data_IF_106071697122
#
_entry.id   IF_106071697122
#
_cell.length_a   1.000
_cell.length_b   1.000
_cell.length_c   1.000
_cell.angle_alpha   90.00
_cell.angle_beta   90.00
_cell.angle_gamma   90.00
#
_symmetry.space_group_name_H-M   'P 1'
#
loop_
_entity.id
_entity.type
_entity.pdbx_description
1 polymer ?
#
# COMPACT_ATOMS: atom_id res chain seq x y z
N UNK A 1 -20.22 -8.02 16.50
CA UNK A 1 -19.82 -8.40 15.35
C UNK A 1 -19.85 -9.66 15.47
N UNK A 2 -20.38 -10.59 14.38
CA UNK A 2 -20.14 -12.19 15.10
C UNK A 2 -18.57 -12.72 14.55
N UNK A 3 -17.89 -13.31 15.01
CA UNK A 3 -16.40 -14.07 14.80
C UNK A 3 -16.16 -14.50 13.18
N UNK A 4 -17.39 -14.88 13.23
CA UNK A 4 -17.66 -15.07 11.28
C UNK A 4 -17.17 -14.50 10.17
N UNK A 5 -18.01 -12.97 10.62
CA UNK A 5 -17.74 -11.73 9.85
C UNK A 5 -16.59 -11.14 9.79
N UNK A 6 -15.89 -10.98 11.27
CA UNK A 6 -14.89 -10.36 11.52
C UNK A 6 -13.87 -11.07 11.13
N UNK A 7 -13.76 -12.65 11.13
CA UNK A 7 -12.69 -13.43 10.66
C UNK A 7 -12.33 -13.36 8.80
N UNK A 8 -13.70 -13.47 8.58
CA UNK A 8 -14.39 -12.96 6.50
C UNK A 8 -13.45 -11.53 6.26
N UNK A 9 -13.36 -10.61 7.26
CA UNK A 9 -13.28 -9.07 6.85
C UNK A 9 -11.58 -9.14 6.81
N UNK A 10 -10.75 -9.71 8.15
CA UNK A 10 -9.45 -9.83 8.68
C UNK A 10 -9.14 -10.86 7.34
N UNK A 11 -9.55 -11.80 7.04
CA UNK A 11 -9.09 -12.23 5.11
C UNK A 11 -9.10 -11.67 4.29
N UNK A 12 -10.43 -10.64 4.01
CA UNK A 12 -10.16 -10.38 2.78
C UNK A 12 -9.09 -9.03 2.48
N UNK A 13 -8.83 -8.27 4.27
CA UNK A 13 -8.00 -6.90 4.95
C UNK A 13 -6.52 -7.20 4.26
N UNK A 14 -6.11 -8.75 5.25
CA UNK A 14 -4.76 -9.27 5.02
C UNK A 14 -4.30 -9.79 3.35
N UNK A 15 -5.69 -10.22 2.92
CA UNK A 15 -5.03 -10.45 1.29
C UNK A 15 -5.16 -9.40 0.29
N UNK A 16 -6.29 -8.12 0.41
CA UNK A 16 -5.76 -6.58 0.32
C UNK A 16 -4.52 -6.48 0.19
N UNK A 17 -3.85 -6.59 1.60
CA UNK A 17 -2.98 -5.57 1.95
C UNK A 17 -1.61 -6.25 1.59
N UNK A 18 -1.38 -7.82 1.23
CA UNK A 18 -0.52 -8.38 0.54
C UNK A 18 -0.11 -7.74 -1.05
N UNK A 19 -1.92 -7.09 -0.90
CA UNK A 19 -1.94 -6.77 -2.92
C UNK A 19 -0.60 -5.78 -3.37
N UNK A 20 0.26 -6.24 -4.09
CA UNK A 20 0.70 -4.91 -4.72
C UNK A 20 0.17 -4.00 -5.79
N UNK A 21 0.22 -3.25 -5.28
CA UNK A 21 -0.20 -1.75 -6.02
C UNK A 21 1.10 -0.58 -5.74
N UNK A 22 -0.20 0.82 -6.04
CA UNK A 22 0.69 2.31 -5.73
C UNK A 22 1.11 1.91 -4.76
N UNK A 23 1.00 1.64 -3.39
CA UNK A 23 1.47 1.62 -1.96
C UNK A 23 2.98 0.70 -1.83
N UNK A 24 2.87 -0.19 -2.41
CA UNK A 24 3.97 -1.00 -2.68
C UNK A 24 4.92 -0.71 -3.53
N UNK A 25 4.82 0.02 -4.67
CA UNK A 25 5.42 0.73 -5.93
C UNK A 25 6.45 1.75 -4.94
N UNK A 26 5.37 2.54 -4.58
CA UNK A 26 6.18 3.82 -3.50
C UNK A 26 7.20 3.09 -2.22
N UNK A 27 6.31 2.20 -1.42
CA UNK A 27 7.24 1.25 -0.79
C UNK A 27 8.46 0.84 -1.15
N UNK A 28 8.72 0.02 -1.82
CA UNK A 28 10.19 -0.33 -2.37
C UNK A 28 10.82 0.86 -3.27
N UNK A 29 9.99 2.13 -3.58
CA UNK A 29 11.15 2.96 -4.23
C UNK A 29 12.10 3.77 -3.07
N UNK A 30 11.14 3.62 -1.92
CA UNK A 30 11.50 4.37 -1.31
C UNK A 30 12.37 3.81 0.20
N UNK A 31 12.25 2.64 0.19
CA UNK A 31 13.14 1.53 0.60
C UNK A 31 14.65 1.35 0.23
N UNK A 32 14.30 1.43 -1.49
CA UNK A 32 15.73 1.42 -1.91
C UNK A 32 16.22 2.87 -1.81
N UNK A 33 15.77 3.76 -1.84
CA UNK A 33 16.53 5.16 -1.18
C UNK A 33 17.49 5.37 -0.64
N UNK A 34 18.31 6.14 -0.54
CA UNK A 34 19.67 6.43 0.13
C UNK A 34 18.73 6.73 1.74
N UNK A 35 17.40 7.42 2.20
CA UNK A 35 16.77 8.33 3.21
C UNK A 35 16.52 7.03 3.56
N UNK A 36 15.84 7.64 4.98
CA UNK A 36 14.96 6.36 5.43
C UNK A 36 13.33 6.26 5.03
N UNK A 37 13.42 4.95 4.72
CA UNK A 37 11.80 4.68 4.09
C UNK A 37 10.43 4.99 5.20
N UNK A 38 10.84 4.97 6.47
CA UNK A 38 9.43 5.68 7.72
C UNK A 38 8.86 6.70 7.66
N UNK A 39 9.11 7.25 7.05
CA UNK A 39 7.92 8.66 6.76
C UNK A 39 7.41 8.37 5.73
N UNK A 40 7.77 7.48 3.98
CA UNK A 40 7.02 7.65 3.17
C UNK A 40 5.84 6.30 3.85
N UNK A 41 6.13 5.33 4.83
CA UNK A 41 5.21 4.28 5.09
C UNK A 41 4.42 4.53 6.09
N UNK A 42 5.07 5.77 7.06
CA UNK A 42 3.82 6.45 7.61
C UNK A 42 2.77 7.44 6.96
N UNK A 43 3.57 8.15 5.86
CA UNK A 43 2.76 8.68 4.98
C UNK A 43 1.49 8.06 4.66
N UNK A 44 1.69 6.84 3.79
CA UNK A 44 1.08 5.75 3.10
C UNK A 44 -0.09 5.74 4.86
N UNK A 45 0.53 4.71 5.92
CA UNK A 45 -0.76 4.32 6.91
C UNK A 45 -1.44 5.35 7.47
N UNK A 46 -1.23 6.98 6.98
CA UNK A 46 -2.07 7.87 7.96
C UNK A 46 -3.12 8.12 7.00
N UNK A 47 -2.71 8.25 5.78
CA UNK A 47 -4.12 8.28 4.25
C UNK A 47 -5.13 6.85 4.78
N UNK A 48 -4.80 6.30 5.57
CA UNK A 48 -5.61 4.71 5.73
C UNK A 48 -6.62 5.20 7.40
N UNK A 49 -5.58 6.18 7.72
CA UNK A 49 -6.71 6.99 9.21
C UNK A 49 -7.83 7.96 8.33
N UNK A 50 -7.15 8.52 7.56
CA UNK A 50 -7.56 9.44 7.27
C UNK A 50 -9.29 8.82 6.56
N UNK A 51 -8.86 8.06 6.05
CA UNK A 51 -10.07 7.05 5.22
C UNK A 51 -10.87 6.55 6.45
N UNK A 52 -10.59 6.23 7.34
CA UNK A 52 -11.37 5.30 8.71
C UNK A 52 -11.70 6.04 9.22
N UNK A 53 -11.51 7.91 9.41
CA UNK A 53 -12.34 8.72 9.92
C UNK A 53 -13.66 9.14 9.30
N UNK A 54 -12.93 9.72 7.65
CA UNK A 54 -14.33 9.92 7.08
C UNK A 54 -15.17 8.81 6.96
N UNK A 55 -15.05 7.55 7.15
CA UNK A 55 -16.06 6.67 7.01
C UNK A 55 -16.73 6.69 8.12
N UNK A 56 -16.25 6.47 9.61
CA UNK A 56 -16.58 6.91 10.65
C UNK A 56 -17.38 8.36 11.20
N UNK A 57 -17.41 9.38 10.23
CA UNK A 57 -17.81 10.85 10.62
C UNK A 57 -19.16 10.73 9.58
N UNK A 58 -19.25 9.56 8.81
CA UNK A 58 -20.56 9.56 8.11
C UNK A 58 -21.08 9.19 6.47
N UNK A 59 -19.72 9.31 5.88
CA UNK A 59 -19.78 8.22 5.03
C UNK A 59 -20.27 7.18 4.77
N UNK A 60 -19.53 6.25 5.67
CA UNK A 60 -20.72 5.15 5.80
C UNK A 60 -22.33 4.73 5.79
N UNK A 61 -22.52 5.89 7.21
CA UNK A 61 -24.03 6.21 6.98
C UNK A 61 -25.12 6.61 5.62
N UNK A 62 -23.85 7.48 4.91
CA UNK A 62 -24.51 8.03 3.58
C UNK A 62 -24.77 6.54 2.80
N UNK A 63 -23.70 6.29 2.60
CA UNK A 63 -23.69 4.94 1.58
C UNK A 63 -23.90 3.91 1.99
N UNK A 64 -24.74 3.33 3.24
CA UNK A 64 -25.38 2.47 3.73
C UNK A 64 -26.88 2.59 3.43
N UNK A 65 -27.30 3.82 3.47
CA UNK A 65 -28.56 4.44 3.54
C UNK A 65 -29.26 4.27 2.04
N UNK A 66 -27.86 3.89 0.86
CA UNK A 66 -28.50 3.59 -0.52
C UNK A 66 -27.89 2.16 -1.24
N UNK A 67 -28.92 1.47 -0.82
CA UNK A 67 -28.71 0.10 -1.68
C UNK A 67 -28.22 -0.02 -3.04
N UNK A 68 -28.58 0.79 -3.94
CA UNK A 68 -27.71 1.38 -5.58
C UNK A 68 -26.62 1.69 -4.90
N UNK A 69 -26.29 2.34 -3.86
CA UNK A 69 -25.06 2.66 -4.13
C UNK A 69 -23.75 1.85 -3.77
N UNK A 70 -24.09 1.11 -2.86
CA UNK A 70 -23.27 -0.31 -2.53
C UNK A 70 -23.28 -0.92 -3.29
N UNK A 71 -24.45 -1.20 -4.25
CA UNK A 71 -24.39 -2.26 -5.25
C UNK A 71 -23.41 -1.75 -6.61
N UNK A 72 -23.18 -0.42 -7.11
CA UNK A 72 -22.36 0.42 -8.20
C UNK A 72 -21.55 0.34 -7.42
N UNK A 73 -20.68 0.73 -6.05
CA UNK A 73 -19.59 0.81 -5.88
C UNK A 73 -18.55 -0.92 -5.56
N UNK A 74 -19.35 -1.35 -5.28
CA UNK A 74 -19.02 -2.89 -5.34
C UNK A 74 -18.42 -3.41 -6.71
N UNK A 75 -19.95 -3.59 -7.44
CA UNK A 75 -19.25 -3.92 -8.97
C UNK A 75 -18.30 -2.94 -9.57
N UNK A 76 -17.89 -1.63 -8.85
CA UNK A 76 -17.08 -0.72 -9.61
C UNK A 76 -15.90 -0.94 -9.06
N UNK A 77 -15.70 -1.68 -8.20
CA UNK A 77 -14.90 -2.00 -7.04
C UNK A 77 -13.94 -3.68 -7.51
N UNK A 78 -15.20 -4.58 -7.68
CA UNK A 78 -14.55 -5.73 -8.15
C UNK A 78 -14.06 -5.60 -9.59
N UNK A 79 -14.52 -5.33 -10.93
CA UNK A 79 -13.96 -4.54 -11.85
C UNK A 79 -12.56 -4.25 -11.89
N UNK A 80 -12.51 -2.66 -10.96
CA UNK A 80 -11.07 -2.52 -10.84
C UNK A 80 -9.97 -3.49 -10.41
N UNK A 81 -10.29 -4.25 -9.31
CA UNK A 81 -9.84 -4.86 -8.54
C UNK A 81 -8.76 -6.49 -9.44
N UNK A 82 -10.31 -6.74 -10.59
CA UNK A 82 -9.85 -7.59 -11.61
C UNK A 82 -8.87 -6.76 -12.51
N UNK A 83 -8.91 -5.40 -12.74
CA UNK A 83 -8.05 -4.91 -13.90
C UNK A 83 -6.61 -4.57 -13.27
N UNK A 84 -6.34 -4.60 -11.91
CA UNK A 84 -5.31 -4.03 -11.19
C UNK A 84 -4.59 -5.53 -11.19
N UNK A 85 -5.51 -6.74 -10.93
CA UNK A 85 -4.34 -8.28 -11.17
C UNK A 85 -4.39 -8.44 -12.22
N UNK A 86 -4.67 -8.00 -13.61
CA UNK A 86 -4.50 -8.33 -14.52
C UNK A 86 -3.22 -7.24 -14.84
N UNK A 87 -3.74 -5.98 -14.46
CA UNK A 87 -2.17 -5.34 -14.56
C UNK A 87 -0.66 -5.61 -14.03
N UNK A 88 -0.89 -6.47 -12.66
CA UNK A 88 0.10 -6.51 -11.70
C UNK A 88 0.48 -7.86 -12.10
N UNK A 89 -0.37 -8.74 -13.23
CA UNK A 89 0.24 -9.61 -13.91
C UNK A 89 1.67 -9.74 -15.18
N UNK A 90 0.84 -8.55 -15.76
CA UNK A 90 1.10 -8.15 -17.26
C UNK A 90 2.34 -7.11 -17.20
N UNK A 91 2.69 -6.55 -15.89
CA UNK A 91 3.95 -5.68 -15.53
C UNK A 91 4.93 -6.62 -14.93
N UNK A 92 4.95 -7.62 -14.28
CA UNK A 92 5.81 -8.86 -14.20
C UNK A 92 6.19 -8.95 -15.47
N UNK A 93 5.54 -9.45 -16.95
CA UNK A 93 5.85 -10.01 -18.05
C UNK A 93 6.79 -9.05 -18.60
N UNK A 94 6.39 -7.57 -18.61
CA UNK A 94 7.28 -7.18 -18.89
C UNK A 94 8.72 -6.15 -18.27
N UNK A 95 9.15 -6.25 -17.45
CA UNK A 95 10.14 -6.72 -16.87
C UNK A 95 10.95 -7.33 -17.08
N UNK A 96 11.91 -6.86 -18.36
CA UNK A 96 12.56 -7.47 -19.38
C UNK A 96 14.09 -7.10 -18.55
N UNK A 97 14.40 -7.60 -17.65
CA UNK A 97 16.07 -7.69 -17.32
C UNK A 97 16.56 -6.26 -16.97
N UNK A 98 16.58 -5.68 -15.74
CA UNK A 98 17.75 -4.98 -14.98
C UNK A 98 19.34 -5.81 -15.45
N UNK A 99 20.18 -4.91 -16.04
CA UNK A 99 21.56 -5.35 -15.76
C UNK A 99 21.88 -6.63 -16.84
N UNK A 100 22.27 -6.23 -18.50
CA UNK A 100 23.12 -6.64 -19.45
C UNK A 100 24.05 -5.74 -19.95
N UNK A 101 23.84 -4.50 -19.14
CA UNK A 101 25.02 -3.51 -19.95
C UNK A 101 24.85 -2.27 -18.21
N UNK A 102 25.28 -2.95 -17.02
CA UNK A 102 25.69 -2.16 -15.81
C UNK A 102 26.95 -2.31 -16.14
N UNK A 103 27.91 -1.18 -15.79
CA UNK A 103 29.09 -0.77 -16.31
C UNK A 103 30.06 -1.17 -15.37
N UNK A 104 31.48 -2.23 -15.49
CA UNK A 104 31.91 -2.62 -14.78
C UNK A 104 33.27 -2.23 -13.90
N UNK A 105 33.19 -2.60 -12.95
CA UNK A 105 33.72 -2.23 -11.70
C UNK A 105 34.68 -1.57 -11.81
N UNK A 106 35.20 -1.84 -13.08
CA UNK A 106 36.96 -1.41 -13.77
C UNK A 106 36.68 0.18 -14.51
N UNK A 107 35.33 0.24 -14.45
CA UNK A 107 35.07 1.48 -15.28
C UNK A 107 34.89 2.84 -14.51
N UNK A 108 34.18 2.08 -13.26
CA UNK A 108 34.19 2.80 -11.85
C UNK A 108 35.36 3.68 -11.43
N UNK A 109 36.18 2.88 -10.97
CA UNK A 109 38.04 2.77 -10.64
C UNK A 109 38.14 3.54 -11.60
N UNK A 110 38.25 3.33 -13.08
CA UNK A 110 38.45 4.44 -13.97
C UNK A 110 38.48 5.88 -13.70
N UNK A 111 37.02 6.19 -13.34
CA UNK A 111 36.46 7.60 -13.07
C UNK A 111 36.79 8.09 -11.62
N UNK A 112 37.84 7.28 -11.08
CA UNK A 112 37.90 7.91 -9.35
C UNK A 112 39.22 8.32 -9.33
N UNK A 113 39.64 9.30 -9.83
CA UNK A 113 40.96 9.72 -10.58
C UNK A 113 41.50 10.75 -9.05
N UNK A 114 42.23 10.58 -8.38
CA UNK A 114 43.18 11.59 -7.55
C UNK A 114 42.29 12.71 -6.90
N UNK A 115 41.02 11.95 -5.95
CA UNK A 115 40.21 13.03 -5.68
C UNK A 115 40.79 13.18 -3.78
N UNK A 116 41.69 14.24 -3.43
CA UNK A 116 42.16 14.30 -2.50
C UNK A 116 41.30 14.62 -1.38
N UNK A 117 41.51 12.97 -0.35
CA UNK A 117 40.98 12.66 0.68
C UNK A 117 40.90 13.59 1.97
N UNK A 118 41.16 15.12 1.66
CA UNK A 118 41.09 15.42 3.14
C UNK A 118 39.18 15.93 2.94
N UNK A 119 38.95 15.29 3.77
CA UNK A 119 37.32 15.60 4.27
C UNK A 119 37.63 16.65 5.20
N UNK A 120 37.28 18.24 5.30
CA UNK A 120 37.23 19.08 6.24
C UNK A 120 36.61 18.87 6.94
N UNK A 121 36.18 18.83 8.35
CA UNK A 121 34.96 18.69 9.79
C UNK A 121 34.25 19.32 9.07
N UNK A 122 32.41 19.11 9.23
CA UNK A 122 31.51 19.87 8.87
C UNK A 122 31.10 20.80 10.03
N UNK A 123 31.25 21.95 9.51
CA UNK A 123 30.63 23.28 10.34
C UNK A 123 29.38 23.49 10.68
N UNK A 124 29.44 23.78 12.17
CA UNK A 124 27.82 23.96 12.53
C UNK A 124 26.58 24.34 11.87
N UNK A 125 26.93 25.21 10.40
CA UNK A 125 25.86 25.94 9.33
C UNK A 125 25.83 24.92 8.59
N UNK A 126 27.42 24.01 8.18
CA UNK A 126 26.70 22.41 7.17
C UNK A 126 25.88 21.62 8.22
N UNK A 127 26.09 21.45 9.19
CA UNK A 127 25.22 20.32 10.14
C UNK A 127 23.40 20.92 10.02
N UNK A 128 23.92 22.16 10.21
CA UNK A 128 21.79 22.76 10.67
C UNK A 128 21.95 22.75 9.07
N UNK A 129 22.42 23.15 7.96
CA UNK A 129 22.06 22.75 6.34
C UNK A 129 21.51 21.72 6.02
N UNK A 130 22.15 20.15 6.21
CA UNK A 130 22.01 19.17 5.87
C UNK A 130 20.66 18.51 6.73
N UNK A 131 20.75 19.09 7.74
CA UNK A 131 19.20 18.73 8.57
C UNK A 131 17.97 19.20 8.34
N UNK A 132 18.06 19.95 7.84
CA UNK A 132 16.98 21.56 7.43
C UNK A 132 16.48 20.39 5.64
N UNK A 133 17.92 20.20 4.99
CA UNK A 133 17.37 19.69 3.83
C UNK A 133 16.75 18.01 3.97
N UNK A 134 17.66 17.29 4.73
CA UNK A 134 16.74 16.31 5.69
C UNK A 134 15.31 16.50 5.93
N UNK A 135 15.22 17.03 6.96
CA UNK A 135 13.83 17.25 7.42
C UNK A 135 13.14 18.21 6.48
N UNK A 136 12.93 18.41 5.26
CA UNK A 136 12.39 18.81 3.76
C UNK A 136 12.30 17.54 3.39
N UNK A 137 13.27 16.43 2.82
CA UNK A 137 12.91 15.40 2.17
C UNK A 137 12.37 14.34 3.02
N UNK A 138 12.33 14.03 4.75
CA UNK A 138 11.61 13.55 4.97
C UNK A 138 9.53 13.97 5.10
N UNK A 139 9.73 15.01 5.56
CA UNK A 139 8.15 15.43 5.16
C UNK A 139 7.91 15.61 3.79
N UNK A 140 8.53 15.62 2.57
CA UNK A 140 7.70 15.15 1.56
C UNK A 140 7.87 13.99 1.10
N UNK A 141 8.35 13.25 1.54
CA UNK A 141 8.29 11.55 1.79
C UNK A 141 6.59 11.13 2.37
N UNK A 142 6.48 11.70 3.57
CA UNK A 142 5.47 11.22 3.97
C UNK A 142 4.36 12.01 3.37
N UNK A 143 4.29 13.40 2.97
CA UNK A 143 3.28 13.64 2.24
C UNK A 143 2.69 13.13 0.70
N UNK A 144 4.23 12.57 0.00
CA UNK A 144 3.78 11.88 -1.40
C UNK A 144 3.03 10.38 -0.80
N UNK A 145 3.62 9.82 0.65
CA UNK A 145 2.88 8.30 1.10
C UNK A 145 1.41 8.83 1.09
N UNK A 146 1.25 10.05 1.85
CA UNK A 146 -0.17 10.34 2.40
C UNK A 146 -0.91 10.28 1.24
N UNK A 147 -0.26 11.21 -0.16
CA UNK A 147 -1.15 11.31 -1.38
C UNK A 147 -1.72 10.01 -1.70
N UNK A 148 -0.60 9.00 -2.25
CA UNK A 148 -0.39 7.86 -2.52
C UNK A 148 -1.82 7.05 -1.78
N UNK A 149 -1.47 6.88 -0.78
CA UNK A 149 -2.73 5.97 -0.29
C UNK A 149 -4.01 6.75 -0.54
N UNK A 150 -4.06 8.28 -0.19
CA UNK A 150 -5.11 8.89 -0.13
C UNK A 150 -6.01 9.18 -1.50
N UNK A 151 -5.32 8.52 -2.58
CA UNK A 151 -6.02 8.60 -3.83
C UNK A 151 -5.93 7.36 -4.27
N UNK A 152 -5.34 6.05 -3.77
CA UNK A 152 -5.58 4.54 -3.92
C UNK A 152 -6.61 4.29 -3.87
N UNK A 153 -7.38 3.96 -5.28
CA UNK A 153 -8.23 3.01 -5.69
C UNK A 153 -8.59 2.32 -5.05
N UNK A 154 -7.98 0.99 -4.43
CA UNK A 154 -8.06 -0.16 -3.82
C UNK A 154 -8.25 0.34 -2.59
N UNK A 155 -7.29 1.15 -1.50
CA UNK A 155 -8.33 2.09 -0.55
C UNK A 155 -9.23 2.21 -0.37
N UNK A 156 -9.90 3.27 -1.55
CA UNK A 156 -10.66 3.57 -1.75
C UNK A 156 -12.00 2.80 -2.12
N UNK A 157 -11.72 1.24 -2.65
CA UNK A 157 -12.74 0.10 -2.65
C UNK A 157 -12.80 -0.60 -1.44
N UNK A 158 -11.71 -0.98 -0.52
CA UNK A 158 -11.93 -1.28 0.69
C UNK A 158 -12.59 -0.79 1.50
N UNK A 159 -12.54 0.96 1.52
CA UNK A 159 -13.31 1.63 2.60
C UNK A 159 -14.63 1.71 2.16
N UNK A 160 -15.06 1.92 0.79
CA UNK A 160 -16.35 2.40 0.89
C UNK A 160 -17.19 0.85 -0.02
N UNK A 161 -16.40 -0.05 -0.77
CA UNK A 161 -17.03 -1.41 -1.03
C UNK A 161 -17.27 -2.25 0.01
N UNK A 162 -16.19 -2.48 0.54
CA UNK A 162 -15.97 -3.54 1.31
C UNK A 162 -16.24 -3.40 3.00
N UNK A 163 -15.88 -2.31 3.76
CA UNK A 163 -16.46 -1.97 4.62
C UNK A 163 -17.76 -2.29 5.24
N UNK A 164 -18.79 -1.20 3.98
CA UNK A 164 -20.13 -1.42 4.96
C UNK A 164 -20.92 -2.86 4.65
N UNK A 165 -20.01 -3.86 3.90
CA UNK A 165 -20.94 -5.00 3.25
C UNK A 165 -20.37 -5.92 5.03
N UNK A 166 -19.30 -5.72 6.06
CA UNK A 166 -19.50 -6.28 7.11
C UNK A 166 -19.63 -5.55 8.13
N UNK A 167 -20.38 -4.57 8.24
CA UNK A 167 -21.41 -3.86 9.13
C UNK A 167 -22.99 -4.93 9.15
N UNK A 168 -23.36 -4.78 10.95
CA UNK A 168 -24.10 -5.57 11.32
C UNK A 168 -25.35 -4.57 12.09
N UNK A 169 -25.79 -3.95 11.63
CA UNK A 169 -27.33 -3.31 11.82
C UNK A 169 -28.10 -4.09 13.00
N UNK A 170 -28.20 -5.29 13.22
CA UNK A 170 -29.00 -5.98 14.20
C UNK A 170 -28.36 -5.86 15.52
N UNK A 171 -27.03 -5.59 15.38
CA UNK A 171 -26.16 -5.11 17.19
C UNK A 171 -26.68 -3.94 17.79
N UNK A 172 -27.05 -4.00 19.20
CA UNK A 172 -26.87 -2.46 19.66
C UNK A 172 -25.30 -1.87 19.38
N UNK A 173 -24.25 -2.09 18.93
CA UNK A 173 -23.17 -1.41 18.77
C UNK A 173 -23.73 -0.72 17.82
N UNK A 174 -22.86 0.93 18.05
CA UNK A 174 -22.78 2.14 16.78
C UNK A 174 -22.22 1.56 15.97
N UNK A 175 -22.82 1.77 14.34
CA UNK A 175 -22.15 1.36 13.07
C UNK A 175 -20.57 2.18 13.14
N UNK A 176 -20.78 3.84 13.74
CA UNK A 176 -19.19 4.40 13.56
C UNK A 176 -18.44 3.65 14.09
N UNK A 177 -18.90 3.05 15.27
CA UNK A 177 -18.07 2.17 16.12
C UNK A 177 -17.16 0.46 15.34
N UNK A 178 -18.41 0.38 14.87
CA UNK A 178 -18.03 -0.64 14.34
C UNK A 178 -17.07 -0.78 12.99
N UNK A 179 -17.57 0.54 12.13
CA UNK A 179 -16.59 0.89 11.10
C UNK A 179 -14.86 1.23 11.49
N UNK A 180 -15.05 2.00 12.47
CA UNK A 180 -13.83 2.32 13.28
C UNK A 180 -12.90 1.28 13.55
N UNK A 181 -13.77 0.17 14.30
CA UNK A 181 -12.65 -1.28 14.52
C UNK A 181 -12.16 -1.97 13.00
N UNK A 182 -12.85 -2.46 11.94
CA UNK A 182 -12.52 -2.30 10.80
C UNK A 182 -11.75 -2.04 10.22
N UNK A 183 -11.88 -0.68 10.17
CA UNK A 183 -10.57 0.09 9.60
C UNK A 183 -9.31 0.59 10.74
N UNK A 184 -9.42 0.52 11.96
CA UNK A 184 -8.40 0.08 12.49
C UNK A 184 -7.81 -1.28 12.22
N UNK A 185 -8.44 -2.21 12.26
CA UNK A 185 -7.90 -3.69 12.11
C UNK A 185 -7.26 -3.96 10.71
N UNK A 186 -7.82 -2.86 9.93
CA UNK A 186 -7.04 -2.86 8.55
C UNK A 186 -5.90 -2.01 8.14
N UNK A 187 -5.67 -0.94 8.93
CA UNK A 187 -4.34 0.05 9.63
C UNK A 187 -3.73 -1.23 10.30
N UNK A 188 -4.11 -2.00 11.11
CA UNK A 188 -2.89 -2.82 12.02
C UNK A 188 -2.33 -3.87 11.02
N UNK A 189 -3.08 -4.42 9.87
CA UNK A 189 -2.70 -5.46 9.00
C UNK A 189 -1.61 -4.80 8.29
N UNK A 190 -2.22 -3.32 7.87
CA UNK A 190 -1.27 -2.48 6.65
C UNK A 190 0.46 -2.26 7.60
N UNK A 191 0.15 -1.84 8.61
CA UNK A 191 1.45 -1.82 9.79
C UNK A 191 2.24 -3.04 9.26
N UNK A 192 1.95 -3.99 9.37
CA UNK A 192 2.96 -5.44 9.26
C UNK A 192 3.22 -5.60 8.19
N UNK A 193 2.32 -5.68 7.19
CA UNK A 193 2.61 -5.64 5.55
C UNK A 193 3.49 -4.54 5.26
N UNK A 194 3.00 -3.38 5.51
CA UNK A 194 3.99 -2.39 4.74
C UNK A 194 5.43 -2.29 5.54
N UNK A 195 5.25 -2.17 6.45
CA UNK A 195 6.82 -2.63 7.23
C UNK A 195 7.75 -3.87 6.77
N UNK A 196 7.30 -5.17 6.39
CA UNK A 196 7.43 -6.33 6.53
C UNK A 196 8.15 -5.70 4.53
N UNK A 197 7.10 -5.48 4.02
CA UNK A 197 7.65 -4.89 2.14
C UNK A 197 8.37 -3.74 2.34
N UNK A 198 8.60 -2.91 3.19
CA UNK A 198 10.33 -1.76 2.96
C UNK A 198 11.03 -2.69 3.66
N UNK A 199 10.99 -3.90 4.41
CA UNK A 199 12.51 -4.48 4.76
C UNK A 199 12.66 -5.36 4.15
N UNK A 200 12.17 -6.19 3.47
CA UNK A 200 11.56 -7.27 2.28
C UNK A 200 13.01 -6.35 1.17
N UNK A 201 12.32 -5.01 0.28
CA UNK A 201 12.84 -4.28 -0.47
C UNK A 201 14.11 -4.06 0.14
N UNK A 202 14.70 -3.34 1.21
CA UNK A 202 16.35 -3.23 1.75
C UNK A 202 17.10 -4.21 2.06
N UNK A 203 16.55 -5.91 2.07
CA UNK A 203 17.58 -6.99 2.86
C UNK A 203 17.67 -7.63 1.31
N UNK A 204 16.66 -7.86 1.18
CA UNK A 204 16.02 -9.03 -0.34
C UNK A 204 16.22 -8.65 -1.93
N UNK A 205 15.33 -7.66 -2.40
CA UNK A 205 15.62 -6.66 -3.62
C UNK A 205 16.77 -6.22 -3.89
N UNK A 206 17.66 -5.79 -3.30
CA UNK A 206 19.37 -5.86 -3.46
C UNK A 206 19.96 -6.91 -3.79
N UNK A 207 19.55 -8.34 -3.33
CA UNK A 207 20.22 -9.37 -3.75
C UNK A 207 19.48 -10.68 -4.73
N UNK A 208 18.59 -10.70 -4.71
CA UNK A 208 17.46 -11.77 -5.40
C UNK A 208 16.04 -11.01 -6.12
N UNK A 209 15.84 -10.33 -7.84
CA UNK A 209 15.13 -9.74 -8.35
C UNK A 209 13.72 -10.57 -8.52
N UNK A 210 14.25 -12.05 -8.69
CA UNK A 210 13.37 -13.17 -8.69
C UNK A 210 12.55 -13.51 -7.76
N UNK A 211 12.54 -13.40 -6.54
CA UNK A 211 11.66 -13.54 -5.54
C UNK A 211 10.74 -12.58 -5.38
N UNK A 212 11.34 -11.14 -5.90
CA UNK A 212 10.10 -10.31 -5.62
C UNK A 212 9.10 -10.51 -7.14
N UNK A 213 9.43 -11.01 -7.99
CA UNK A 213 8.53 -11.53 -8.94
C UNK A 213 7.57 -12.89 -8.85
N UNK A 214 8.02 -13.47 -7.82
CA UNK A 214 6.95 -14.44 -7.00
C UNK A 214 5.84 -14.20 -6.45
N UNK A 215 6.33 -12.97 -5.44
CA UNK A 215 5.29 -12.33 -4.65
C UNK A 215 4.14 -11.35 -5.50
N UNK A 216 4.58 -10.87 -6.37
CA UNK A 216 3.97 -9.98 -7.25
C UNK A 216 2.97 -10.53 -8.72
N UNK A 217 3.71 -12.16 -8.25
CA UNK A 217 2.83 -12.94 -9.29
C UNK A 217 1.54 -13.30 -8.53
N UNK A 218 1.85 -13.78 -7.69
CA UNK A 218 0.64 -14.74 -6.50
C UNK A 218 -0.08 -13.34 -6.10
N UNK A 219 0.24 -12.89 -5.88
CA UNK A 219 -0.56 -11.48 -4.98
C UNK A 219 -1.15 -10.78 -6.79
N UNK A 220 -1.16 -10.91 -7.63
CA UNK A 220 -1.92 -10.31 -8.86
C UNK A 220 -2.87 -11.81 -8.96
N UNK A 221 -2.52 -12.80 -8.62
CA UNK A 221 -3.48 -14.08 -8.92
C UNK A 221 -4.60 -14.15 -7.78
N UNK A 222 -4.66 -13.86 -6.56
CA UNK A 222 -5.35 -13.51 -5.52
C UNK A 222 -6.26 -12.08 -5.99
N UNK A 223 -5.80 -11.36 -6.36
CA UNK A 223 -6.78 -10.44 -6.22
C UNK A 223 -7.54 -10.98 -7.26
N UNK A 224 -7.57 -11.49 -8.70
CA UNK A 224 -8.79 -11.89 -9.74
C UNK A 224 -9.60 -12.70 -8.74
N UNK A 225 -8.84 -13.48 -8.07
CA UNK A 225 -10.44 -14.73 -7.30
C UNK A 225 -11.15 -13.61 -6.22
N UNK A 226 -10.38 -12.71 -5.51
CA UNK A 226 -11.47 -11.64 -4.76
C UNK A 226 -12.26 -11.15 -5.32
N UNK A 227 -11.84 -10.52 -6.50
CA UNK A 227 -12.71 -9.98 -7.89
C UNK A 227 -14.08 -10.75 -8.41
N UNK A 228 -13.23 -11.89 -8.58
CA UNK A 228 -14.47 -12.67 -8.97
C UNK A 228 -15.27 -13.52 -8.12
N UNK A 229 -15.06 -13.67 -6.90
CA UNK A 229 -15.33 -14.33 -5.10
C UNK A 229 -16.18 -12.81 -5.08
N UNK A 230 -15.64 -11.46 -4.89
CA UNK A 230 -17.07 -10.69 -4.93
C UNK A 230 -18.17 -10.53 -5.85
N UNK A 231 -18.02 -10.38 -7.27
CA UNK A 231 -18.77 -11.04 -7.86
C UNK A 231 -20.04 -11.99 -8.21
N UNK A 232 -18.97 -12.84 -7.95
CA UNK A 232 -20.16 -14.28 -7.70
C UNK A 232 -21.02 -14.17 -6.15
N UNK A 233 -20.74 -13.82 -4.91
CA UNK A 233 -21.39 -13.12 -4.05
C UNK A 233 -22.80 -12.67 -4.79
N UNK A 234 -22.59 -10.99 -5.46
CA UNK A 234 -23.28 -10.06 -5.15
C UNK A 234 -24.21 -10.65 -6.41
N UNK A 235 -24.29 -11.46 -7.01
CA UNK A 235 -24.92 -11.81 -8.56
C UNK A 235 -25.46 -13.56 -8.19
N UNK A 236 -24.91 -13.99 -7.59
CA UNK A 236 -25.46 -15.25 -7.57
C UNK A 236 -25.86 -16.09 -5.97
N UNK A 237 -25.53 -15.10 -4.67
CA UNK A 237 -25.70 -15.47 -3.15
C UNK A 237 -26.63 -14.38 -2.80
N UNK A 238 -26.94 -12.81 -3.30
CA UNK A 238 -27.38 -12.09 -2.66
C UNK A 238 -28.80 -11.66 -3.47
#
# INVERSE_FOLDING_TARGET
>A
MDLSQFTGFLLVSVTLACTPGADWAYIISSALGKTSYRPAVWGLLSGYLVHTALLVCGIAALVASSPSLLLWLTAAGSVYLLWLGIATLRSCRNARFFDANAPSTSEIEALDGDYPRSNPEPTDSTVALLDKVRHRSLRGQFLKGLLTSGTNPKALLLYVALIPQYLDSSLDLPLSLQTGALGLTHFAVSILVYFSVALAARVLLRSRPMAARIVTMCSGTIMILLALGLVYEQFFVA
#
